data_IF_864139415722
#
_entry.id   IF_864139415722
#
_cell.length_a   1.000
_cell.length_b   1.000
_cell.length_c   1.000
_cell.angle_alpha   90.00
_cell.angle_beta   90.00
_cell.angle_gamma   90.00
#
_symmetry.space_group_name_H-M   'P 1'
#
loop_
_entity.id
_entity.type
_entity.pdbx_description
1 polymer ?
#
# COMPACT_ATOMS: atom_id res chain seq x y z
N UNK A 1 -38.14 46.03 4.02
CA UNK A 1 -36.68 45.69 4.10
C UNK A 1 -36.32 44.27 3.47
N UNK A 2 -36.36 43.65 2.71
CA UNK A 2 -36.46 42.08 2.21
C UNK A 2 -34.57 41.82 2.34
N UNK A 3 -33.91 41.19 3.33
CA UNK A 3 -32.81 40.44 3.73
C UNK A 3 -32.60 39.40 2.93
N UNK A 4 -31.79 39.69 1.57
CA UNK A 4 -31.14 38.94 0.88
C UNK A 4 -29.96 38.49 1.44
N UNK A 5 -29.12 37.79 2.41
CA UNK A 5 -28.21 37.82 2.54
C UNK A 5 -27.58 36.38 1.48
N UNK A 6 -26.64 37.06 1.04
CA UNK A 6 -25.99 36.19 -0.34
C UNK A 6 -25.44 34.76 0.15
N UNK A 7 -26.13 33.60 -0.52
CA UNK A 7 -25.71 32.52 0.24
C UNK A 7 -24.67 32.52 -0.21
N UNK A 8 -23.47 32.10 0.97
CA UNK A 8 -22.59 31.49 0.85
C UNK A 8 -22.40 30.13 -0.13
N UNK A 9 -21.97 30.19 -1.10
CA UNK A 9 -21.53 28.66 -1.70
C UNK A 9 -20.92 28.30 -1.20
N UNK A 10 -20.96 26.89 -0.08
CA UNK A 10 -20.13 26.17 0.51
C UNK A 10 -18.95 25.52 -0.01
N UNK A 11 -17.68 26.37 -0.26
CA UNK A 11 -16.97 25.38 -0.78
C UNK A 11 -17.30 23.67 -1.62
N UNK A 12 -17.45 23.86 -2.48
CA UNK A 12 -16.80 22.34 -2.91
C UNK A 12 -15.65 22.28 -3.16
N UNK A 13 -15.47 21.22 -1.61
CA UNK A 13 -13.85 20.71 -1.51
C UNK A 13 -12.92 20.72 -3.11
N UNK A 14 -12.14 21.20 -3.43
CA UNK A 14 -11.39 21.29 -4.76
C UNK A 14 -10.20 19.76 -4.13
N UNK A 15 -11.22 19.54 -4.17
CA UNK A 15 -9.77 17.95 -3.78
C UNK A 15 -9.67 16.85 -5.25
N UNK A 16 -10.57 16.99 -6.19
CA UNK A 16 -10.12 16.35 -7.19
C UNK A 16 -8.96 16.21 -7.63
N UNK A 17 -8.27 17.80 -8.18
CA UNK A 17 -7.02 18.16 -8.31
C UNK A 17 -6.48 17.99 -7.50
N UNK A 18 -6.41 18.29 -6.18
CA UNK A 18 -5.27 18.29 -5.14
C UNK A 18 -4.97 16.37 -5.03
N UNK A 19 -6.01 15.46 -5.37
CA UNK A 19 -6.03 13.70 -5.35
C UNK A 19 -4.73 13.49 -6.71
N UNK A 20 -4.64 13.93 -7.12
CA UNK A 20 -4.59 14.00 -9.09
C UNK A 20 -2.91 14.33 -8.59
N UNK A 21 -2.46 15.75 -7.98
CA UNK A 21 -1.47 16.21 -7.43
C UNK A 21 -0.56 15.66 -6.86
N UNK A 22 -1.12 14.88 -5.70
CA UNK A 22 -0.35 14.34 -5.00
C UNK A 22 -0.16 12.98 -5.21
N UNK A 23 -0.60 12.16 -6.16
CA UNK A 23 -0.35 10.93 -6.90
C UNK A 23 0.38 10.79 -7.74
N UNK A 24 0.44 12.31 -8.94
CA UNK A 24 1.88 12.06 -9.88
C UNK A 24 2.93 12.49 -8.82
N UNK A 25 3.28 13.40 -7.72
CA UNK A 25 4.49 13.59 -6.64
C UNK A 25 4.76 12.14 -5.92
N UNK A 26 3.80 11.40 -5.54
CA UNK A 26 3.94 10.39 -4.94
C UNK A 26 4.48 9.27 -5.99
N UNK A 27 4.03 9.24 -7.41
CA UNK A 27 4.85 8.29 -8.51
C UNK A 27 6.43 8.86 -8.80
N UNK A 28 6.53 10.00 -9.14
CA UNK A 28 7.52 10.90 -9.28
C UNK A 28 9.08 10.21 -8.41
N UNK A 29 8.75 10.70 -6.84
CA UNK A 29 9.68 10.18 -5.69
C UNK A 29 9.41 8.63 -5.98
N UNK A 30 8.40 7.79 -6.17
CA UNK A 30 9.02 6.23 -6.02
C UNK A 30 9.76 5.65 -7.40
N UNK A 31 9.52 6.85 -8.36
CA UNK A 31 10.37 6.82 -9.66
C UNK A 31 11.98 7.11 -8.89
N UNK A 32 12.15 7.92 -8.15
CA UNK A 32 13.93 8.25 -8.17
C UNK A 32 13.86 7.41 -6.70
N UNK A 33 13.64 6.78 -6.03
CA UNK A 33 13.79 6.05 -4.65
C UNK A 33 14.78 4.92 -4.71
N UNK A 34 14.90 4.04 -6.03
CA UNK A 34 16.05 3.37 -6.33
C UNK A 34 17.28 4.18 -6.33
N UNK A 35 17.55 5.50 -6.86
CA UNK A 35 18.65 6.23 -6.69
C UNK A 35 18.83 6.89 -5.76
N UNK A 36 17.64 7.63 -5.35
CA UNK A 36 17.75 7.86 -3.13
C UNK A 36 18.51 6.72 -2.60
N UNK A 37 18.21 5.39 -2.71
CA UNK A 37 18.83 4.38 -1.55
C UNK A 37 20.15 3.98 -2.10
N UNK A 38 20.24 4.17 -2.98
CA UNK A 38 22.09 4.42 -3.67
C UNK A 38 22.98 5.24 -2.97
N UNK A 39 22.62 6.07 -2.93
CA UNK A 39 23.27 7.25 -1.96
C UNK A 39 23.67 7.11 -0.49
N UNK A 40 22.70 6.27 0.34
CA UNK A 40 22.68 5.96 1.23
C UNK A 40 23.66 4.92 1.90
N UNK A 41 24.40 4.68 2.77
CA UNK A 41 25.00 4.06 3.80
C UNK A 41 24.71 2.79 3.96
N UNK A 42 25.56 1.61 3.47
CA UNK A 42 24.48 0.18 3.99
C UNK A 42 23.92 -0.23 4.61
N UNK A 43 24.29 0.35 6.13
CA UNK A 43 23.42 -0.08 6.81
C UNK A 43 21.83 0.43 7.23
N UNK A 44 22.06 1.82 6.38
CA UNK A 44 21.25 2.70 6.44
C UNK A 44 19.87 2.14 5.35
N UNK A 45 20.75 1.76 4.57
CA UNK A 45 19.95 1.39 3.47
C UNK A 45 18.94 0.16 3.45
N UNK A 46 19.51 -1.19 4.26
CA UNK A 46 19.42 -2.03 4.87
C UNK A 46 18.33 -2.03 5.65
N UNK A 47 18.28 -0.87 6.91
CA UNK A 47 17.27 -0.53 7.48
C UNK A 47 16.18 0.11 6.97
N UNK A 48 16.08 1.01 5.89
CA UNK A 48 15.02 1.65 5.35
C UNK A 48 14.29 0.16 3.78
N UNK A 49 14.87 -0.60 3.97
CA UNK A 49 14.58 -1.53 2.70
C UNK A 49 13.67 -2.49 3.80
N UNK A 50 14.63 -2.97 4.94
CA UNK A 50 13.30 -3.84 5.84
C UNK A 50 11.92 -2.86 6.56
N UNK A 51 11.93 -1.61 6.43
CA UNK A 51 10.82 -1.00 7.02
C UNK A 51 10.12 -0.60 5.29
N UNK A 52 10.57 -0.83 4.15
CA UNK A 52 9.44 -0.79 3.09
C UNK A 52 9.29 -2.29 2.74
N UNK A 53 9.26 -3.30 3.20
CA UNK A 53 9.18 -5.08 2.64
C UNK A 53 7.81 -5.06 3.02
N UNK A 54 7.12 -4.47 3.86
CA UNK A 54 5.75 -4.90 4.48
C UNK A 54 4.96 -4.58 2.94
N UNK A 55 6.02 -3.13 2.16
CA UNK A 55 4.42 -2.05 1.25
C UNK A 55 4.76 -2.66 -0.11
N UNK A 56 5.53 -3.35 -0.18
CA UNK A 56 6.07 -3.73 -1.57
C UNK A 56 5.78 -5.23 -1.48
N UNK A 57 6.19 -6.31 0.03
CA UNK A 57 6.04 -7.54 -0.72
C UNK A 57 4.48 -7.78 -0.68
N UNK A 58 3.76 -8.63 -1.35
CA UNK A 58 2.63 -9.84 -0.66
C UNK A 58 2.49 -10.17 0.80
N UNK A 59 1.30 -10.34 0.91
CA UNK A 59 1.31 -10.78 2.25
C UNK A 59 1.19 -12.18 2.20
N UNK A 60 1.87 -13.02 2.92
CA UNK A 60 2.38 -14.13 2.90
C UNK A 60 1.75 -14.66 4.16
N UNK A 61 1.11 -15.97 3.48
CA UNK A 61 0.59 -16.50 4.95
C UNK A 61 1.05 -17.64 4.90
N UNK A 62 0.76 -18.07 6.19
CA UNK A 62 1.35 -19.46 6.46
C UNK A 62 0.80 -20.87 5.59
N UNK A 63 1.35 -21.54 4.89
CA UNK A 63 0.90 -22.67 4.30
C UNK A 63 1.11 -23.98 5.26
N UNK A 64 0.02 -24.65 5.57
CA UNK A 64 0.21 -26.29 5.75
C UNK A 64 1.59 -26.79 5.35
N UNK A 65 1.42 -28.26 5.50
CA UNK A 65 2.61 -28.90 4.40
C UNK A 65 2.08 -29.88 3.97
N UNK A 66 0.79 -29.97 3.74
CA UNK A 66 -0.30 -30.79 3.35
C UNK A 66 -0.85 -29.64 2.33
N UNK A 67 -0.76 -28.16 2.03
CA UNK A 67 -1.18 -27.10 0.95
C UNK A 67 -1.13 -28.07 -0.64
N UNK A 68 -2.31 -27.78 -1.01
CA UNK A 68 -1.79 -28.13 -2.40
C UNK A 68 -2.05 -30.07 -2.74
N UNK A 69 -2.44 -30.61 -1.58
CA UNK A 69 -2.35 -32.34 -1.84
C UNK A 69 -3.47 -32.44 -1.90
N UNK A 70 -3.75 -33.79 -3.10
CA UNK A 70 -5.49 -34.15 -2.71
C UNK A 70 -5.73 -34.24 -2.01
N UNK A 71 -7.37 -34.66 -1.67
CA UNK A 71 -8.16 -34.68 -0.72
C UNK A 71 -8.20 -36.32 0.08
N UNK A 72 -8.15 -37.26 -0.75
CA UNK A 72 -7.26 -38.27 -0.55
C UNK A 72 -6.55 -38.69 0.30
N UNK A 73 -5.53 -38.38 0.55
CA UNK A 73 -5.13 -37.89 1.94
C UNK A 73 -5.35 -37.30 3.08
N UNK A 74 -5.94 -36.48 3.12
CA UNK A 74 -7.11 -36.33 4.41
C UNK A 74 -7.96 -37.12 4.84
N UNK A 75 -8.43 -37.76 3.90
CA UNK A 75 -9.93 -38.71 4.80
C UNK A 75 -9.52 -39.78 5.05
N UNK A 76 -8.17 -40.57 4.97
CA UNK A 76 -7.27 -41.88 5.51
C UNK A 76 -6.87 -41.48 6.93
N UNK A 77 -6.73 -40.03 7.19
CA UNK A 77 -6.51 -39.85 8.95
C UNK A 77 -7.27 -39.49 9.85
N UNK A 78 -8.72 -39.54 9.34
CA UNK A 78 -9.80 -39.80 9.94
C UNK A 78 -10.27 -41.02 10.35
N UNK A 79 -9.53 -42.35 10.05
CA UNK A 79 -9.97 -43.22 10.25
C UNK A 79 -9.34 -44.29 10.66
N UNK A 80 -7.82 -43.68 11.59
CA UNK A 80 -6.97 -44.54 12.30
C UNK A 80 -6.98 -43.57 14.00
#
# INVERSE_FOLDING_TARGET
MKNDKPQVEYNKPLTGNIRDTLKELMQKELEQLPDTLKELEPVQRLNILCKLMPYVLPKTESVKHNFGEPDEFKIKRWHD
#
